data_IF_445776863333
#
_entry.id   IF_445776863333
#
_cell.length_a   1.000
_cell.length_b   1.000
_cell.length_c   1.000
_cell.angle_alpha   90.00
_cell.angle_beta   90.00
_cell.angle_gamma   90.00
#
_symmetry.space_group_name_H-M   'P 1'
#
loop_
_entity.id
_entity.type
_entity.pdbx_description
1 polymer ?
#
# COMPACT_ATOMS: atom_id res chain seq x y z
N UNK A 1 15.96 5.38 -14.48
CA UNK A 1 16.14 6.34 -13.55
C UNK A 1 15.20 7.38 -13.18
N UNK A 2 14.88 8.16 -14.74
CA UNK A 2 13.89 9.42 -14.80
C UNK A 2 12.29 8.88 -14.13
N UNK A 3 12.21 7.57 -13.69
CA UNK A 3 10.43 7.37 -13.52
C UNK A 3 10.76 7.42 -11.67
N UNK A 4 12.12 6.99 -11.49
CA UNK A 4 12.92 6.88 -9.82
C UNK A 4 12.57 8.27 -9.60
N UNK A 5 13.27 9.53 -9.94
CA UNK A 5 12.96 10.25 -9.85
C UNK A 5 12.09 11.07 -9.72
N UNK A 6 11.86 10.72 -10.39
CA UNK A 6 9.97 11.72 -10.34
C UNK A 6 9.14 11.25 -9.77
N UNK A 7 9.00 10.29 -9.12
CA UNK A 7 8.36 9.25 -8.07
C UNK A 7 9.15 9.86 -6.56
N UNK A 8 10.13 10.17 -6.35
CA UNK A 8 11.10 10.67 -5.25
C UNK A 8 10.81 12.27 -5.27
N UNK A 9 10.39 12.81 -6.44
CA UNK A 9 10.19 14.51 -6.54
C UNK A 9 8.80 14.40 -5.72
N UNK A 10 7.48 13.04 -6.21
CA UNK A 10 6.44 13.77 -5.72
C UNK A 10 5.83 13.15 -3.97
N UNK A 11 7.36 12.23 -3.41
CA UNK A 11 6.83 12.08 -2.26
C UNK A 11 7.72 13.47 -1.58
N UNK A 12 8.70 13.84 -2.00
CA UNK A 12 9.32 15.28 -1.32
C UNK A 12 8.28 16.12 -1.01
N UNK A 13 7.82 16.16 -2.22
CA UNK A 13 6.51 17.28 -2.08
C UNK A 13 5.16 17.54 -1.81
N UNK A 14 4.99 15.62 -1.33
CA UNK A 14 3.67 15.49 -0.49
C UNK A 14 4.14 15.26 1.01
N UNK A 15 5.57 15.48 1.01
CA UNK A 15 6.03 15.67 2.42
C UNK A 15 6.00 14.05 3.22
N UNK A 16 5.80 12.94 2.41
CA UNK A 16 5.80 11.53 2.51
C UNK A 16 6.90 11.06 2.80
N UNK A 17 8.38 11.60 2.23
CA UNK A 17 9.51 11.34 3.00
C UNK A 17 10.58 12.87 3.03
N UNK A 18 11.79 13.06 3.58
CA UNK A 18 12.58 13.82 3.66
C UNK A 18 13.95 13.79 3.95
N UNK A 19 15.14 14.71 3.51
CA UNK A 19 15.99 14.31 3.38
C UNK A 19 16.90 14.12 4.75
N UNK A 20 17.20 13.52 4.89
CA UNK A 20 18.50 12.48 5.79
C UNK A 20 19.81 12.88 5.47
N UNK A 21 20.43 13.04 6.81
CA UNK A 21 22.37 13.11 6.39
C UNK A 21 22.81 12.20 6.74
N UNK A 22 22.84 11.14 8.35
CA UNK A 22 23.03 10.32 8.57
C UNK A 22 22.47 9.30 9.77
N UNK A 23 22.26 8.11 8.91
CA UNK A 23 21.51 6.87 9.81
C UNK A 23 22.36 5.72 9.96
N UNK A 24 22.07 4.71 11.05
CA UNK A 24 22.40 3.49 11.65
C UNK A 24 22.32 2.41 10.26
N UNK A 25 20.34 2.81 9.72
CA UNK A 25 20.13 1.96 9.12
C UNK A 25 20.14 2.28 7.44
N UNK A 26 19.87 1.08 6.74
CA UNK A 26 20.13 1.12 5.10
C UNK A 26 19.21 0.44 4.62
N UNK A 27 18.09 0.56 4.20
CA UNK A 27 17.48 -0.81 3.16
C UNK A 27 16.95 0.37 1.41
N UNK A 28 17.78 -0.87 0.86
CA UNK A 28 17.77 -1.00 -0.50
C UNK A 28 16.27 -0.29 -0.86
N UNK A 29 16.79 0.47 -2.46
CA UNK A 29 15.63 0.86 -2.87
C UNK A 29 15.75 -0.14 -4.07
N UNK A 30 14.11 -0.60 -4.78
CA UNK A 30 14.31 -1.75 -5.74
C UNK A 30 13.36 -0.79 -6.83
N UNK A 31 13.10 -1.25 -8.14
CA UNK A 31 12.27 -0.60 -9.19
C UNK A 31 12.10 -2.29 -9.71
N UNK A 32 10.66 -2.12 -9.36
CA UNK A 32 9.37 -3.01 -9.78
C UNK A 32 8.76 -2.92 -10.90
N UNK A 33 8.28 -3.47 -12.15
CA UNK A 33 7.46 -3.34 -13.18
C UNK A 33 6.30 -3.21 -12.36
N UNK A 34 5.20 -2.25 -12.71
CA UNK A 34 4.11 -2.36 -12.26
C UNK A 34 3.09 -3.75 -13.35
N UNK A 35 2.84 -4.28 -12.90
CA UNK A 35 1.84 -5.96 -13.73
C UNK A 35 0.96 -4.57 -14.38
N UNK A 36 1.00 -4.78 -16.32
CA UNK A 36 0.44 -4.39 -16.87
C UNK A 36 -0.92 -5.35 -17.61
N UNK A 37 -1.75 -4.51 -17.94
CA UNK A 37 -2.74 -5.88 -18.86
C UNK A 37 -2.12 -6.51 -20.10
N UNK A 38 -2.27 -7.71 -20.36
CA UNK A 38 -1.76 -8.21 -21.21
C UNK A 38 -2.31 -7.35 -22.83
N UNK A 39 -1.58 -7.26 -23.32
CA UNK A 39 -1.84 -7.05 -25.00
C UNK A 39 -1.53 -8.24 -26.03
N UNK A 40 -2.63 -8.54 -26.55
CA UNK A 40 -2.76 -9.45 -27.96
C UNK A 40 -1.64 -8.77 -29.33
N UNK A 41 -0.36 -9.33 -29.71
CA UNK A 41 -0.14 -8.45 -31.12
C UNK A 41 0.31 -9.99 -31.98
N UNK A 42 -0.10 -9.37 -32.69
CA UNK A 42 0.63 -10.34 -34.25
C UNK A 42 2.17 -10.12 -34.39
N UNK A 43 2.73 -11.53 -34.20
CA UNK A 43 4.43 -11.47 -34.61
C UNK A 43 4.76 -11.17 -35.90
N UNK A 44 5.46 -11.21 -36.19
CA UNK A 44 6.09 -11.13 -37.68
C UNK A 44 5.92 -12.31 -38.99
N UNK A 45 5.32 -13.21 -38.41
CA UNK A 45 4.38 -14.74 -38.37
C UNK A 45 2.96 -14.15 -38.99
N UNK A 46 2.51 -13.49 -38.21
CA UNK A 46 1.09 -12.97 -38.06
C UNK A 46 0.24 -13.79 -37.22
N UNK A 47 1.04 -14.50 -35.86
CA UNK A 47 0.46 -15.18 -35.16
C UNK A 47 0.43 -14.35 -33.88
N UNK A 48 -0.68 -14.68 -32.89
CA UNK A 48 -1.79 -13.72 -31.75
C UNK A 48 -0.19 -14.07 -31.06
N UNK A 49 0.51 -13.32 -30.38
CA UNK A 49 1.37 -13.47 -29.19
C UNK A 49 0.65 -12.64 -27.98
N UNK A 50 0.70 -13.20 -26.66
CA UNK A 50 0.74 -12.32 -25.58
C UNK A 50 1.64 -11.40 -25.12
N UNK A 51 1.87 -10.30 -25.39
CA UNK A 51 2.78 -9.16 -24.94
C UNK A 51 2.17 -8.37 -23.63
N UNK A 52 3.38 -8.24 -22.37
CA UNK A 52 3.12 -7.50 -22.03
C UNK A 52 3.96 -6.64 -21.61
N UNK A 53 3.36 -5.41 -22.03
CA UNK A 53 3.65 -3.93 -22.34
C UNK A 53 4.05 -2.95 -20.31
N UNK A 54 5.31 -3.05 -20.17
CA UNK A 54 5.75 -2.34 -19.09
C UNK A 54 5.32 -0.99 -19.46
N UNK A 55 4.64 -0.41 -19.04
CA UNK A 55 3.85 0.68 -18.96
C UNK A 55 4.78 1.63 -17.90
N UNK A 56 4.41 1.41 -16.35
CA UNK A 56 4.94 2.01 -15.13
C UNK A 56 5.55 1.34 -14.42
N UNK A 57 6.59 1.93 -13.50
CA UNK A 57 7.64 1.42 -12.09
C UNK A 57 7.12 2.08 -10.97
N UNK A 58 7.31 1.11 -9.93
CA UNK A 58 7.25 1.30 -8.96
C UNK A 58 8.37 1.25 -8.07
N UNK A 59 8.87 1.97 -7.08
CA UNK A 59 10.01 2.30 -6.27
C UNK A 59 9.10 1.41 -5.01
N UNK A 60 10.20 0.46 -4.56
CA UNK A 60 9.44 -0.48 -3.48
C UNK A 60 10.78 -0.48 -2.68
N UNK A 61 10.71 -0.07 -1.05
CA UNK A 61 12.28 -0.29 -0.49
C UNK A 61 12.27 -2.06 -0.06
N UNK A 62 13.24 -2.46 0.13
CA UNK A 62 13.34 -3.79 0.45
C UNK A 62 13.87 -3.63 2.16
N UNK A 63 12.34 -3.88 3.14
CA UNK A 63 12.25 -3.91 4.05
C UNK A 63 12.63 -5.51 5.73
N UNK A 64 13.44 -6.42 4.13
CA UNK A 64 13.24 -7.55 4.79
C UNK A 64 14.25 -7.91 6.10
N UNK A 65 15.55 -7.27 6.19
CA UNK A 65 15.81 -6.96 7.45
C UNK A 65 15.62 -6.38 8.08
N UNK A 66 14.99 -5.12 8.09
CA UNK A 66 14.33 -4.14 9.01
C UNK A 66 13.01 -4.91 10.10
N UNK A 67 12.05 -5.69 9.23
CA UNK A 67 11.03 -6.46 9.43
C UNK A 67 11.48 -7.97 9.89
N UNK A 68 12.97 -8.49 10.02
CA UNK A 68 13.32 -9.34 11.20
C UNK A 68 13.86 -8.73 12.35
N UNK A 69 13.82 -7.28 12.26
CA UNK A 69 14.64 -6.79 13.70
C UNK A 69 13.23 -6.01 14.11
N UNK A 70 12.15 -6.24 13.91
CA UNK A 70 11.12 -5.71 14.26
C UNK A 70 10.22 -6.83 14.89
N UNK A 71 9.62 -6.11 16.13
CA UNK A 71 8.44 -7.29 16.83
C UNK A 71 7.19 -6.88 16.30
N UNK A 72 6.67 -8.31 15.67
CA UNK A 72 5.59 -8.25 14.24
C UNK A 72 4.50 -8.08 15.77
N UNK A 73 3.54 -7.57 14.98
CA UNK A 73 2.08 -6.90 15.97
C UNK A 73 1.17 -8.11 16.11
N UNK A 74 0.78 -8.63 17.24
CA UNK A 74 0.05 -10.02 16.98
C UNK A 74 -1.70 -9.53 16.67
N UNK A 75 -1.67 -8.43 16.25
CA UNK A 75 -3.52 -7.73 16.09
C UNK A 75 -3.62 -9.02 14.75
N UNK A 76 -5.08 -9.38 15.23
CA UNK A 76 -5.51 -10.16 14.32
C UNK A 76 -6.93 -9.61 13.77
N UNK A 77 -6.05 -9.74 12.17
CA UNK A 77 -7.05 -9.33 10.96
C UNK A 77 -8.28 -9.74 10.68
N UNK A 78 -9.30 -9.40 10.35
CA UNK A 78 -10.86 -9.74 10.34
C UNK A 78 -10.28 -11.35 9.27
N UNK A 79 -11.41 -11.88 9.53
CA UNK A 79 -11.69 -13.34 8.87
C UNK A 79 -12.31 -12.76 7.63
N UNK A 80 -11.60 -13.32 6.35
CA UNK A 80 -12.31 -12.65 5.10
C UNK A 80 -13.97 -13.76 5.07
N UNK A 81 -14.03 -14.68 5.18
CA UNK A 81 -15.36 -15.48 5.15
C UNK A 81 -15.92 -15.15 6.14
N UNK A 82 -16.12 -14.36 7.55
CA UNK A 82 -17.26 -13.84 8.14
C UNK A 82 -17.45 -12.73 7.87
N UNK A 83 -16.25 -12.08 6.85
CA UNK A 83 -17.23 -10.70 6.14
C UNK A 83 -17.97 -10.87 5.00
N UNK A 84 -17.76 -12.03 4.05
CA UNK A 84 -18.19 -12.77 3.28
C UNK A 84 -19.45 -12.81 3.53
N UNK A 85 -19.76 -13.36 4.66
CA UNK A 85 -20.89 -14.19 5.60
C UNK A 85 -22.04 -12.60 5.38
N UNK A 86 -21.32 -12.24 6.34
CA UNK A 86 -21.94 -10.38 6.26
C UNK A 86 -22.86 -9.51 4.79
N UNK A 87 -21.71 -9.84 4.08
CA UNK A 87 -22.10 -9.38 2.77
C UNK A 87 -23.02 -9.81 2.03
N UNK A 88 -23.17 -11.55 2.27
CA UNK A 88 -24.42 -12.26 1.55
C UNK A 88 -25.75 -12.00 1.59
N UNK A 89 -26.19 -11.71 0.56
CA UNK A 89 -27.48 -11.57 0.37
C UNK A 89 -27.96 -10.23 0.47
N UNK A 90 -27.17 -9.23 0.38
CA UNK A 90 -27.49 -8.01 0.05
C UNK A 90 -27.57 -7.66 -1.08
N UNK A 91 -28.10 -6.70 -1.36
CA UNK A 91 -28.92 -6.15 -2.81
C UNK A 91 -27.66 -4.82 -3.39
N UNK A 92 -27.18 -3.97 -3.00
CA UNK A 92 -26.46 -3.37 -2.96
C UNK A 92 -25.08 -3.45 -2.57
N UNK A 93 -23.54 -3.16 -3.02
CA UNK A 93 -22.44 -2.95 -3.07
C UNK A 93 -21.90 -1.59 -3.48
N UNK A 94 -20.83 -1.23 -2.87
CA UNK A 94 -20.13 0.02 -3.38
C UNK A 94 -18.80 -0.29 -2.85
N UNK A 95 -17.81 -0.76 -3.83
CA UNK A 95 -16.28 -0.90 -3.11
C UNK A 95 -15.24 0.69 -3.14
N UNK A 96 -15.13 0.80 -1.88
CA UNK A 96 -14.18 2.03 -2.13
C UNK A 96 -12.53 1.74 -1.83
N UNK A 97 -11.59 2.55 -2.22
CA UNK A 97 -10.30 1.85 -2.66
C UNK A 97 -9.64 3.23 -1.39
N UNK A 98 -8.91 2.77 -0.57
CA UNK A 98 -8.49 4.17 0.03
C UNK A 98 -7.18 4.59 -0.59
N UNK A 99 -7.12 5.45 -1.31
CA UNK A 99 -6.16 6.53 -2.07
C UNK A 99 -4.75 6.62 -1.04
N UNK A 100 -3.71 5.72 -1.17
CA UNK A 100 -2.55 5.90 -0.42
C UNK A 100 -2.60 5.85 0.94
N UNK A 101 -3.57 4.32 1.04
CA UNK A 101 -3.84 4.64 2.71
C UNK A 101 -2.84 4.27 3.48
N UNK A 102 -1.73 3.86 3.79
CA UNK A 102 -0.69 3.40 4.04
C UNK A 102 0.16 4.99 4.76
N UNK A 103 0.22 5.61 3.50
CA UNK A 103 1.51 6.91 3.41
C UNK A 103 0.06 7.91 4.53
N UNK A 104 -0.72 7.88 4.93
CA UNK A 104 -2.09 8.74 5.71
C UNK A 104 -1.30 8.79 7.14
N UNK A 105 -0.62 7.56 7.18
CA UNK A 105 -0.34 6.96 8.86
C UNK A 105 1.12 7.87 9.07
N UNK A 106 1.25 8.44 9.88
CA UNK A 106 2.38 8.89 10.32
C UNK A 106 3.68 8.03 11.07
N UNK A 107 4.50 7.82 11.08
CA UNK A 107 5.87 6.82 11.65
C UNK A 107 5.95 8.05 12.77
N UNK A 108 5.95 6.88 13.94
CA UNK A 108 6.26 7.66 15.04
C UNK A 108 8.11 8.45 14.76
N UNK A 109 8.44 9.68 15.34
CA UNK A 109 9.87 10.36 14.64
C UNK A 109 10.99 9.71 15.41
N UNK A 110 10.78 8.90 16.40
CA UNK A 110 11.64 7.55 16.70
C UNK A 110 12.05 6.63 15.85
N UNK A 111 11.30 6.56 14.92
CA UNK A 111 11.38 5.04 13.98
C UNK A 111 11.48 5.63 12.72
N UNK A 112 11.45 6.99 12.12
CA UNK A 112 11.83 7.27 11.03
C UNK A 112 12.72 7.57 10.73
N UNK A 113 13.74 7.14 11.04
CA UNK A 113 15.23 7.04 10.35
C UNK A 113 15.21 5.34 9.92
N UNK A 114 14.68 4.57 10.73
CA UNK A 114 15.10 2.81 10.80
C UNK A 114 14.05 2.74 9.00
N UNK A 115 13.45 3.65 8.48
CA UNK A 115 13.04 3.33 7.29
C UNK A 115 13.57 3.94 5.55
N UNK A 116 15.21 4.52 6.76
CA UNK A 116 15.77 5.41 5.52
C UNK A 116 15.62 4.19 4.21
N UNK A 117 16.45 5.02 2.91
CA UNK A 117 16.84 4.60 1.62
C UNK A 117 17.98 5.28 1.00
N UNK A 118 19.13 4.77 0.38
CA UNK A 118 19.86 5.66 -0.24
C UNK A 118 19.85 5.34 -1.81
N UNK A 119 19.72 6.57 -2.44
CA UNK A 119 19.40 6.25 -4.08
C UNK A 119 20.66 7.44 -4.54
N UNK A 120 20.59 7.41 -6.15
CA UNK A 120 21.71 8.62 -6.47
C UNK A 120 21.01 9.81 -6.46
N UNK A 121 20.43 10.42 -5.83
CA UNK A 121 19.97 11.79 -5.65
C UNK A 121 19.68 12.53 -3.73
N UNK A 122 20.21 11.53 -3.13
CA UNK A 122 20.31 11.45 -1.47
C UNK A 122 19.98 10.54 -1.07
N UNK A 123 19.82 10.32 0.31
CA UNK A 123 19.04 9.47 1.39
C UNK A 123 18.41 10.40 2.06
N UNK A 124 17.14 9.80 2.02
CA UNK A 124 15.45 9.74 2.42
C UNK A 124 15.25 8.79 3.52
N UNK A 125 14.01 8.99 4.14
CA UNK A 125 13.81 8.71 5.33
C UNK A 125 12.28 8.44 4.93
N UNK A 126 11.08 7.96 5.59
CA UNK A 126 9.80 7.88 5.32
C UNK A 126 9.28 8.86 6.77
N UNK A 127 8.78 9.93 6.57
CA UNK A 127 7.54 10.81 7.70
C UNK A 127 6.36 9.58 7.88
N UNK A 128 5.98 9.40 6.87
CA UNK A 128 4.81 8.38 7.15
C UNK A 128 4.72 6.69 6.04
N UNK A 129 3.90 6.03 6.79
CA UNK A 129 4.16 4.65 6.50
C UNK A 129 4.33 4.31 4.89
N UNK A 130 5.25 3.73 4.67
CA UNK A 130 5.86 3.40 3.32
C UNK A 130 5.48 1.88 3.14
N UNK A 131 4.94 0.79 2.24
CA UNK A 131 4.52 -0.05 1.66
C UNK A 131 5.87 -1.43 2.55
N UNK A 132 5.76 -2.12 2.84
CA UNK A 132 6.67 -3.66 3.06
C UNK A 132 6.85 -3.60 4.31
N UNK A 133 6.87 -2.58 4.81
CA UNK A 133 6.63 -2.59 6.47
C UNK A 133 5.84 -4.04 7.03
N UNK A 134 6.41 -5.03 8.32
CA UNK A 134 5.89 -5.99 8.74
C UNK A 134 4.13 -5.59 9.63
N UNK A 135 4.54 -4.46 10.04
CA UNK A 135 2.99 -4.16 10.98
C UNK A 135 2.66 -3.60 10.39
N UNK A 136 2.38 -2.49 8.89
CA UNK A 136 2.01 -1.32 7.86
C UNK A 136 0.41 -2.13 8.08
N UNK A 137 0.04 -3.55 7.36
CA UNK A 137 -1.10 -4.04 7.91
C UNK A 137 -2.45 -4.25 9.37
N UNK A 138 -1.15 -3.92 9.84
CA UNK A 138 -2.61 -4.07 11.78
C UNK A 138 -2.39 -2.93 12.05
N UNK A 139 -1.88 -1.82 11.71
CA UNK A 139 -2.24 -0.73 12.01
C UNK A 139 -2.55 0.33 11.33
N UNK A 140 -2.87 -0.61 10.33
CA UNK A 140 -3.81 0.29 9.07
C UNK A 140 -5.48 -0.17 9.76
N UNK A 141 -5.52 -1.54 9.81
CA UNK A 141 -6.53 -2.24 10.32
C UNK A 141 -6.85 -1.51 11.31
N UNK A 142 -6.42 -1.80 12.48
CA UNK A 142 -6.57 -0.95 13.86
C UNK A 142 -6.95 0.37 13.89
N UNK A 143 -6.02 1.06 12.99
CA UNK A 143 -6.95 2.42 12.76
C UNK A 143 -8.13 2.40 11.92
N UNK A 144 -8.58 2.20 10.82
CA UNK A 144 -9.91 1.88 10.38
C UNK A 144 -11.14 1.72 11.25
N UNK A 145 -10.71 0.23 12.16
CA UNK A 145 -11.69 -0.05 13.23
C UNK A 145 -11.70 0.81 14.07
N UNK A 146 -10.87 1.84 14.71
CA UNK A 146 -11.32 2.53 15.22
C UNK A 146 -11.91 3.80 14.85
N UNK A 147 -11.91 4.15 13.34
CA UNK A 147 -13.14 5.42 12.88
C UNK A 147 -13.80 5.16 12.77
N UNK A 148 -13.99 3.73 12.49
CA UNK A 148 -15.19 3.28 11.70
C UNK A 148 -16.50 2.62 12.32
N UNK A 149 -15.98 2.39 13.61
CA UNK A 149 -16.41 1.36 14.67
C UNK A 149 -18.02 1.25 14.78
N UNK A 150 -18.50 2.35 14.59
CA UNK A 150 -19.89 2.59 14.50
C UNK A 150 -20.63 2.02 13.55
N UNK A 151 -19.76 1.62 12.41
CA UNK A 151 -20.59 1.21 10.77
C UNK A 151 -20.24 -0.17 10.50
N UNK A 152 -18.94 -0.57 11.27
CA UNK A 152 -18.58 -1.48 10.74
C UNK A 152 -19.49 -3.23 11.12
N UNK A 153 -18.82 -4.15 10.55
CA UNK A 153 -20.42 -5.32 10.39
C UNK A 153 -21.82 -5.36 10.30
N UNK A 154 -21.97 -3.05 10.48
CA UNK A 154 -23.85 -3.36 9.82
C UNK A 154 -23.54 -2.78 8.71
N UNK A 155 -23.08 -1.76 7.82
CA UNK A 155 -23.03 -1.41 6.51
C UNK A 155 -21.86 -1.11 6.11
N UNK A 156 -20.80 -1.29 6.82
CA UNK A 156 -19.44 -0.98 6.07
C UNK A 156 -18.66 -2.70 6.42
N UNK A 157 -17.83 -2.76 5.65
CA UNK A 157 -16.70 -4.15 6.01
C UNK A 157 -15.04 -3.12 5.57
N UNK A 158 -14.60 -3.52 6.36
CA UNK A 158 -13.19 -2.64 5.56
C UNK A 158 -11.99 -4.01 6.44
N UNK A 159 -10.91 -4.34 4.95
CA UNK A 159 -9.89 -4.74 4.90
C UNK A 159 -8.95 -4.17 4.19
N UNK A 160 -8.00 -3.45 5.53
CA UNK A 160 -6.95 -2.95 5.32
C UNK A 160 -6.85 -1.34 4.13
N UNK A 161 -6.69 -1.55 3.53
CA UNK A 161 -6.93 -0.32 2.34
C UNK A 161 -8.09 0.15 1.39
N UNK A 162 -8.89 -1.41 1.32
CA UNK A 162 -9.99 -1.87 0.59
C UNK A 162 -11.24 -1.97 1.72
N UNK A 163 -12.16 -0.80 1.26
CA UNK A 163 -13.63 -0.46 1.93
C UNK A 163 -14.85 -0.52 0.59
N UNK A 164 -15.73 -1.48 1.86
CA UNK A 164 -17.20 -2.44 1.35
C UNK A 164 -18.25 -1.53 1.70
N UNK A 165 -19.28 -1.05 1.28
CA UNK A 165 -20.03 -0.32 1.59
C UNK A 165 -21.13 -0.92 1.52
N UNK A 166 -22.23 -1.66 1.90
CA UNK A 166 -23.03 -2.47 1.31
C UNK A 166 -24.10 -2.08 2.29
N UNK A 167 -25.60 -2.95 1.23
CA UNK A 167 -26.89 -1.95 1.85
C UNK A 167 -28.18 -2.90 1.35
N UNK A 168 -29.54 -2.82 1.69
CA UNK A 168 -30.56 -3.67 1.12
C UNK A 168 -31.61 -2.72 0.27
N UNK A 169 -31.47 -1.50 0.24
CA UNK A 169 -32.36 -0.44 -0.01
C UNK A 169 -31.24 0.29 -0.43
N UNK A 170 -31.95 2.07 -1.67
CA UNK A 170 -31.23 2.50 -2.17
C UNK A 170 -31.75 3.71 -1.87
N UNK A 171 -32.73 3.68 -1.13
CA UNK A 171 -33.47 5.16 -0.53
C UNK A 171 -33.07 5.37 0.95
N UNK A 172 -31.80 5.26 1.49
CA UNK A 172 -31.45 5.69 2.55
C UNK A 172 -30.39 6.40 2.91
#
# INVERSE_FOLDING_TARGET
>A
MKAVKKEIIKWLHAGIIYLISNSNWVNPAQCVPKKSGITVVHNDKDELTPIRILKRWRVCMDYQKLNAATTKDHFLLPFIDQMLDRLAGKAYYCFLDGYFGYNQIAIAPEDQEKTNFPCPFGTFAFSHMPFGLCNAPTIIQRCMMVIFSNMIEDSLEVFLDDFLVYENDFDH
#
